data_IF_659624466539
#
_entry.id   IF_659624466539
#
_cell.length_a   1.000
_cell.length_b   1.000
_cell.length_c   1.000
_cell.angle_alpha   90.00
_cell.angle_beta   90.00
_cell.angle_gamma   90.00
#
_symmetry.space_group_name_H-M   'P 1'
#
loop_
_entity.id
_entity.type
_entity.pdbx_description
1 polymer ?
#
# COMPACT_ATOMS: atom_id res chain seq x y z
N UNK A 1 10.62 -6.99 -1.92
CA UNK A 1 10.71 -6.63 -0.88
C UNK A 1 12.20 -5.03 -1.11
N UNK A 2 12.07 -3.91 -0.17
CA UNK A 2 12.68 -2.77 -0.13
C UNK A 2 14.43 -3.24 -0.25
N UNK A 3 15.09 -2.78 -0.67
CA UNK A 3 16.47 -2.83 -0.37
C UNK A 3 17.42 -2.13 0.57
N UNK A 4 18.04 -2.51 0.80
CA UNK A 4 18.52 -2.27 2.51
C UNK A 4 17.59 -2.58 4.09
N UNK A 5 16.71 -3.35 3.66
CA UNK A 5 15.59 -3.25 4.86
C UNK A 5 15.64 -4.78 5.28
N UNK A 6 16.45 -5.59 6.57
CA UNK A 6 16.51 -6.71 6.83
C UNK A 6 14.96 -7.39 7.45
N UNK A 7 15.00 -8.02 6.92
CA UNK A 7 13.35 -9.33 7.19
C UNK A 7 12.95 -9.16 8.81
N UNK A 8 13.80 -9.11 9.76
CA UNK A 8 13.90 -8.93 11.10
C UNK A 8 13.33 -7.19 11.63
N UNK A 9 13.68 -6.36 11.04
CA UNK A 9 13.55 -5.09 10.85
C UNK A 9 11.44 -4.84 10.33
N UNK A 10 10.96 -6.01 10.50
CA UNK A 10 9.72 -6.05 9.71
C UNK A 10 8.46 -6.42 10.68
N UNK A 11 7.41 -5.55 11.47
CA UNK A 11 6.87 -6.11 12.00
C UNK A 11 5.89 -7.64 11.85
N UNK A 12 5.29 -6.60 10.19
CA UNK A 12 4.30 -7.41 10.30
C UNK A 12 4.33 -7.67 8.37
N UNK A 13 4.21 -8.51 7.70
CA UNK A 13 3.82 -8.54 6.49
C UNK A 13 2.73 -9.06 5.75
N UNK A 14 2.15 -7.69 5.27
CA UNK A 14 0.38 -8.17 4.83
C UNK A 14 0.50 -7.89 3.45
N UNK A 15 0.66 -9.10 2.85
CA UNK A 15 0.77 -8.72 1.16
C UNK A 15 -0.50 -8.46 0.12
N UNK A 16 -1.43 -9.00 1.46
CA UNK A 16 -2.95 -8.69 0.88
C UNK A 16 -2.91 -7.26 0.76
N UNK A 17 -2.40 -6.33 1.24
CA UNK A 17 -2.71 -4.56 0.91
C UNK A 17 -1.98 -4.45 0.07
N UNK A 18 -0.72 -4.89 -0.40
CA UNK A 18 0.02 -4.51 -1.25
C UNK A 18 -0.73 -4.84 -2.65
N UNK A 19 0.51 -4.26 -4.30
CA UNK A 19 -0.24 -4.18 -5.18
C UNK A 19 -0.31 -5.60 -6.12
N UNK A 20 -1.34 -5.57 -6.71
CA UNK A 20 -1.18 -6.89 -7.51
C UNK A 20 0.00 -6.75 -8.75
N UNK A 21 0.86 -7.72 -8.97
CA UNK A 21 1.91 -7.58 -10.23
C UNK A 21 1.84 -6.32 -11.24
N UNK A 22 0.57 -7.44 -11.43
CA UNK A 22 -0.09 -7.14 -13.43
C UNK A 22 -0.45 -5.76 -13.24
N UNK A 23 -1.20 -5.05 -11.95
CA UNK A 23 -1.41 -4.03 -11.85
C UNK A 23 -0.51 -2.72 -12.32
N UNK A 24 0.56 -3.14 -11.44
CA UNK A 24 1.50 -2.15 -11.52
C UNK A 24 2.41 -1.80 -12.87
N UNK A 25 2.86 -3.23 -13.36
CA UNK A 25 2.90 -3.44 -15.01
C UNK A 25 2.36 -2.95 -15.66
N UNK A 26 0.56 -3.10 -16.01
CA UNK A 26 0.07 -1.61 -16.59
C UNK A 26 0.35 -0.66 -16.99
N UNK A 27 0.68 0.35 -15.84
CA UNK A 27 0.69 1.58 -15.10
C UNK A 27 2.20 1.59 -15.47
N UNK A 28 3.13 1.05 -15.18
CA UNK A 28 4.60 1.24 -15.55
C UNK A 28 5.12 1.22 -16.83
N UNK A 29 3.84 0.50 -17.71
CA UNK A 29 3.95 0.47 -19.29
C UNK A 29 3.26 1.31 -20.14
N UNK A 30 2.80 2.42 -19.65
CA UNK A 30 1.89 3.28 -19.39
C UNK A 30 0.17 2.93 -20.83
N UNK A 31 -0.05 1.90 -20.17
CA UNK A 31 -1.05 1.25 -20.60
C UNK A 31 -2.67 1.13 -20.05
N UNK A 32 -1.89 1.65 -18.55
CA UNK A 32 -3.13 2.72 -17.80
C UNK A 32 -2.62 4.07 -17.31
N UNK A 33 -3.30 4.97 -17.04
CA UNK A 33 -3.41 6.12 -16.68
C UNK A 33 -3.28 5.73 -14.94
N UNK A 34 -2.84 7.10 -14.28
CA UNK A 34 -2.99 7.01 -13.24
C UNK A 34 -3.66 6.96 -11.90
N UNK A 35 -5.10 7.84 -12.75
CA UNK A 35 -6.19 7.82 -12.22
C UNK A 35 -7.02 6.35 -12.25
N UNK A 36 -6.61 5.37 -13.01
CA UNK A 36 -6.84 3.89 -13.13
C UNK A 36 -6.51 3.03 -12.46
N UNK A 37 -5.17 3.37 -11.89
CA UNK A 37 -4.23 2.84 -10.91
C UNK A 37 -5.04 2.77 -9.36
N UNK A 38 -5.02 4.16 -9.07
CA UNK A 38 -5.82 4.58 -8.02
C UNK A 38 -6.95 3.79 -8.22
N UNK A 39 -7.73 4.28 -8.93
CA UNK A 39 -9.22 3.04 -8.97
C UNK A 39 -8.91 2.08 -8.55
N UNK A 40 -8.55 1.41 -9.93
CA UNK A 40 -8.07 -0.55 -9.45
C UNK A 40 -7.92 -0.86 -8.32
N UNK A 41 -6.43 -0.44 -7.60
CA UNK A 41 -5.85 -0.35 -5.98
C UNK A 41 -7.22 -0.04 -5.35
N UNK A 42 -7.58 0.93 -4.89
CA UNK A 42 -8.44 1.31 -4.04
C UNK A 42 -9.76 0.21 -4.12
N UNK A 43 -10.24 -0.31 -5.38
CA UNK A 43 -10.71 -1.48 -5.57
C UNK A 43 -10.46 -2.93 -4.84
N UNK A 44 -8.99 -3.16 -5.21
CA UNK A 44 -8.68 -4.43 -4.31
C UNK A 44 -8.28 -4.36 -2.90
N UNK A 45 -8.70 -2.68 -2.26
CA UNK A 45 -8.82 -3.04 -1.02
C UNK A 45 -10.35 -3.44 -0.48
N UNK A 46 -11.31 -3.31 -1.07
CA UNK A 46 -12.60 -3.79 -0.44
C UNK A 46 -12.79 -5.40 -0.22
N UNK A 47 -12.99 -5.59 0.85
CA UNK A 47 -13.03 -6.74 1.93
C UNK A 47 -11.76 -7.08 2.46
N UNK A 48 -10.84 -5.74 2.84
CA UNK A 48 -9.70 -5.94 3.38
C UNK A 48 -9.79 -5.25 4.93
N UNK A 49 -11.07 -4.50 4.82
CA UNK A 49 -11.36 -3.48 5.94
C UNK A 49 -10.54 -3.63 7.47
N UNK A 50 -10.78 -5.17 8.02
CA UNK A 50 -10.39 -6.03 9.08
C UNK A 50 -8.97 -5.33 9.36
N UNK A 51 -8.03 -5.94 8.20
CA UNK A 51 -6.40 -5.97 8.04
C UNK A 51 -6.41 -4.03 7.64
N UNK A 52 -7.22 -3.08 7.25
CA UNK A 52 -7.29 -1.73 7.43
C UNK A 52 -7.61 -1.14 8.88
N UNK A 53 -8.57 -1.67 9.47
CA UNK A 53 -8.52 -1.46 10.84
C UNK A 53 -8.02 -1.76 11.72
N UNK A 54 -7.02 -3.17 11.27
CA UNK A 54 -5.75 -3.65 12.78
C UNK A 54 -4.50 -2.47 12.65
N UNK A 55 -4.10 -2.14 11.20
CA UNK A 55 -3.35 -0.82 10.92
C UNK A 55 -3.11 0.35 11.45
N UNK A 56 -5.00 0.43 11.63
CA UNK A 56 -5.17 2.08 11.93
C UNK A 56 -5.24 2.04 13.45
N UNK A 57 -5.70 0.84 14.25
CA UNK A 57 -5.81 0.53 15.17
C UNK A 57 -3.88 0.97 15.95
N UNK A 58 -3.04 0.21 15.43
CA UNK A 58 -1.48 0.63 15.18
C UNK A 58 -1.30 1.95 15.10
N UNK A 59 -1.36 2.52 14.29
CA UNK A 59 -1.20 3.99 13.77
C UNK A 59 -1.38 5.14 15.18
N UNK A 60 -2.88 4.26 15.49
CA UNK A 60 -2.99 5.21 16.90
C UNK A 60 -2.09 5.15 17.62
N UNK A 61 -1.36 4.30 17.96
CA UNK A 61 -0.22 4.03 19.31
C UNK A 61 0.48 4.15 19.16
N UNK A 62 1.41 4.05 17.87
CA UNK A 62 2.82 4.65 17.19
C UNK A 62 2.58 5.22 15.90
N UNK A 63 3.62 5.35 15.65
CA UNK A 63 4.00 5.60 13.96
C UNK A 63 4.42 4.38 12.96
N UNK A 64 3.61 3.89 12.56
CA UNK A 64 3.65 3.05 11.31
C UNK A 64 4.80 3.40 10.02
N UNK A 65 5.40 2.52 9.68
CA UNK A 65 6.28 2.61 8.32
C UNK A 65 5.68 1.68 7.44
N UNK A 66 5.33 2.34 6.33
CA UNK A 66 5.05 1.44 4.79
C UNK A 66 6.39 1.46 4.38
N UNK A 67 5.91 -0.07 3.79
CA UNK A 67 7.69 -0.08 2.81
C UNK A 67 7.27 -0.19 1.35
N UNK A 68 8.06 0.15 0.77
CA UNK A 68 7.73 0.55 -1.22
C UNK A 68 9.23 0.12 -1.53
N UNK A 69 9.34 -0.02 -2.92
CA UNK A 69 10.39 0.17 -3.39
C UNK A 69 10.52 1.75 -4.45
N UNK A 70 9.70 1.82 -5.05
CA UNK A 70 9.63 3.61 -5.72
C UNK A 70 9.97 4.33 -4.76
N UNK A 71 11.17 5.07 -5.48
CA UNK A 71 11.47 6.25 -5.32
C UNK A 71 10.42 7.93 -5.43
N UNK A 72 9.49 7.44 -6.26
CA UNK A 72 8.59 8.86 -6.04
C UNK A 72 7.36 8.57 -4.82
N UNK A 73 7.17 9.07 -4.32
CA UNK A 73 5.88 8.99 -3.40
C UNK A 73 4.16 9.44 -4.11
N UNK A 74 4.88 10.22 -4.69
CA UNK A 74 3.52 11.33 -5.39
C UNK A 74 2.49 10.09 -6.06
N UNK A 75 3.24 8.99 -7.11
CA UNK A 75 2.67 7.99 -7.69
C UNK A 75 3.17 6.80 -7.25
N UNK A 76 2.51 6.39 -5.68
CA UNK A 76 2.97 5.17 -5.12
C UNK A 76 1.93 4.60 -4.68
N UNK A 77 1.74 3.07 -4.57
CA UNK A 77 0.54 2.56 -3.99
C UNK A 77 0.51 2.78 -2.14
N UNK A 78 1.76 2.92 -1.62
CA UNK A 78 1.64 3.21 -0.29
C UNK A 78 0.91 4.59 0.15
N UNK A 79 1.10 5.85 -0.79
CA UNK A 79 0.70 6.97 -0.53
C UNK A 79 -1.06 6.86 -0.56
N UNK A 80 -1.46 5.82 -1.47
CA UNK A 80 -3.23 5.85 -1.21
C UNK A 80 -3.68 4.23 -0.37
N UNK A 81 -2.43 3.21 0.28
CA UNK A 81 -2.76 2.85 1.22
C UNK A 81 -2.80 3.49 2.70
N UNK A 82 -1.71 4.06 2.79
CA UNK A 82 -2.06 5.59 3.77
C UNK A 82 -3.50 6.30 4.04
N UNK A 83 -3.56 6.88 3.05
CA UNK A 83 -5.40 7.20 2.78
C UNK A 83 -6.48 6.38 3.19
N UNK A 84 -6.27 4.92 2.70
CA UNK A 84 -6.95 3.84 2.95
C UNK A 84 -6.96 3.95 4.42
N UNK A 85 -6.12 3.62 5.48
CA UNK A 85 -5.83 3.01 6.60
C UNK A 85 -6.27 4.70 7.29
N UNK A 86 -5.71 5.12 7.11
CA UNK A 86 -6.02 7.53 8.04
C UNK A 86 -7.92 7.52 7.87
N UNK A 87 -8.09 6.41 6.95
CA UNK A 87 -9.85 6.99 6.73
C UNK A 87 -10.76 5.79 7.69
N UNK A 88 -9.83 4.90 8.31
CA UNK A 88 -10.05 4.11 9.65
C UNK A 88 -9.74 4.22 10.88
N UNK A 89 -9.45 5.90 10.78
CA UNK A 89 -8.74 6.46 12.40
C UNK A 89 -9.87 6.46 13.25
#
# INVERSE_FOLDING_TARGET
>A
WPRGVAKDKVDVWLKELGTEKELIKRWKSGKISWKEFERDYMKSLNGKEELLKLIAAEAKKRTVTLLCVEKDESHCHRSLLRLAIESHM
#
